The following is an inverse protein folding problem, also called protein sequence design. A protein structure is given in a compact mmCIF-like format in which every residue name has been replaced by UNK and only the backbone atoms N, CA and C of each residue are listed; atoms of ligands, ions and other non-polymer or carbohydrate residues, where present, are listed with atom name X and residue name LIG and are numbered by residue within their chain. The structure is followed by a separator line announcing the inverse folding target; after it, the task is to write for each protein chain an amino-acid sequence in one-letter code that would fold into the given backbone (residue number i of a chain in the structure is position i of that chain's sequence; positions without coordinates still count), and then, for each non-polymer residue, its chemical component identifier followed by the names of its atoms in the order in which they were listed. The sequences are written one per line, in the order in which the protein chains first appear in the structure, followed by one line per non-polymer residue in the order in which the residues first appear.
data_IF_405580248054
#
_entry.id   IF_405580248054
#
_cell.length_a   1.000
_cell.length_b   1.000
_cell.length_c   1.000
_cell.angle_alpha   90.00
_cell.angle_beta   90.00
_cell.angle_gamma   90.00
#
_symmetry.space_group_name_H-M   'P 1'
#
loop_
_entity.id
_entity.type
_entity.pdbx_description
1 polymer ?
#
# COMPACT_ATOMS: atom_id res chain seq x y z
N UNK A 1 -35.69 3.07 -10.83
CA UNK A 1 -34.47 3.08 -10.65
C UNK A 1 -33.48 1.94 -9.83
N UNK A 2 -33.86 0.80 -10.30
CA UNK A 2 -32.88 -0.46 -9.75
C UNK A 2 -32.22 -0.38 -11.79
N UNK A 3 -32.51 0.25 -12.49
CA UNK A 3 -32.15 -0.24 -14.01
C UNK A 3 -31.31 0.47 -14.81
N UNK A 4 -30.99 1.54 -13.46
CA UNK A 4 -29.12 2.36 -13.69
C UNK A 4 -28.20 2.02 -13.06
N UNK A 5 -27.08 1.27 -13.59
CA UNK A 5 -26.07 0.71 -12.74
C UNK A 5 -25.19 1.94 -11.76
N UNK A 6 -25.35 1.76 -10.91
CA UNK A 6 -24.63 3.15 -9.99
C UNK A 6 -23.36 3.04 -9.94
N UNK A 7 -22.51 3.82 -10.27
CA UNK A 7 -20.69 4.02 -9.82
C UNK A 7 -20.41 3.57 -8.59
N UNK A 8 -19.88 2.36 -7.63
CA UNK A 8 -19.75 1.47 -6.74
C UNK A 8 -18.51 2.11 -6.15
N UNK A 9 -17.93 2.59 -6.96
CA UNK A 9 -16.29 2.78 -6.80
C UNK A 9 -15.20 2.93 -8.10
N UNK A 10 -14.00 3.26 -7.62
CA UNK A 10 -13.32 3.57 -8.42
C UNK A 10 -12.05 3.27 -7.63
N UNK A 11 -10.70 2.69 -8.23
CA UNK A 11 -9.40 2.30 -7.81
C UNK A 11 -8.85 2.94 -9.44
N UNK A 12 -7.48 3.41 -8.91
CA UNK A 12 -6.44 3.72 -9.83
C UNK A 12 -5.31 2.96 -9.44
N UNK A 13 -4.72 2.59 -10.74
CA UNK A 13 -3.36 2.17 -10.81
C UNK A 13 -2.29 3.03 -12.15
N UNK A 14 -1.59 3.15 -11.16
CA UNK A 14 -0.39 4.17 -12.44
C UNK A 14 1.04 3.23 -11.97
N UNK A 15 2.18 3.46 -12.52
CA UNK A 15 3.59 3.15 -13.05
C UNK A 15 4.24 3.64 -11.08
N UNK A 16 4.57 3.62 -10.71
CA UNK A 16 4.83 3.66 -9.23
C UNK A 16 6.13 4.70 -9.83
N UNK A 17 6.37 6.44 -9.12
CA UNK A 17 6.82 7.04 -9.41
C UNK A 17 7.26 7.99 -8.38
N UNK A 18 8.62 8.89 -8.22
CA UNK A 18 8.75 9.55 -7.14
C UNK A 18 9.57 10.34 -7.41
N UNK A 19 9.56 11.80 -6.89
CA UNK A 19 10.47 12.56 -7.22
C UNK A 19 10.96 13.09 -6.24
N UNK A 20 11.25 12.20 -5.56
CA UNK A 20 12.20 12.49 -3.82
C UNK A 20 13.88 11.92 -4.40
N UNK A 21 14.96 12.97 -4.45
CA UNK A 21 15.98 12.57 -4.46
C UNK A 21 16.31 11.40 -3.52
N UNK A 22 16.40 11.25 -2.50
CA UNK A 22 16.68 10.53 -1.52
C UNK A 22 15.83 8.96 -0.90
N UNK A 23 14.41 8.86 -2.26
CA UNK A 23 13.72 7.66 -1.77
C UNK A 23 14.46 6.46 -2.05
N UNK A 24 14.13 5.92 -0.54
CA UNK A 24 14.45 4.64 -0.44
C UNK A 24 13.38 3.87 0.51
N UNK A 25 13.43 2.64 -0.16
CA UNK A 25 12.02 1.59 0.70
C UNK A 25 13.20 0.84 1.85
N UNK A 26 12.43 1.26 2.91
CA UNK A 26 13.47 0.73 4.24
C UNK A 26 12.44 0.57 5.72
N UNK A 27 12.23 -0.85 5.90
CA UNK A 27 11.03 -0.75 6.71
C UNK A 27 11.68 -0.56 8.35
N UNK A 28 13.32 -0.71 8.69
CA UNK A 28 14.38 -1.10 9.38
C UNK A 28 14.13 0.21 10.16
N UNK A 29 13.68 1.23 9.17
CA UNK A 29 13.95 3.09 9.88
C UNK A 29 13.03 3.19 10.77
N UNK A 30 13.72 3.56 12.28
CA UNK A 30 13.36 3.55 13.30
C UNK A 30 12.29 4.99 13.29
N UNK A 31 12.48 5.73 12.42
CA UNK A 31 11.94 7.21 12.02
C UNK A 31 10.37 6.84 11.74
N UNK A 32 10.27 5.66 10.55
CA UNK A 32 8.59 5.05 10.32
C UNK A 32 8.00 4.98 11.18
N UNK A 33 8.14 4.34 12.40
CA UNK A 33 7.36 3.68 13.47
C UNK A 33 6.97 2.32 13.32
N UNK A 34 6.78 2.21 12.10
CA UNK A 34 5.89 0.99 11.69
C UNK A 34 5.73 -0.11 12.82
N UNK A 35 6.57 -0.22 13.96
CA UNK A 35 6.69 -1.31 14.83
C UNK A 35 5.54 -0.86 16.54
N UNK A 36 5.33 0.23 16.72
CA UNK A 36 4.95 1.07 17.51
C UNK A 36 3.70 1.31 17.48
N UNK A 37 2.64 0.37 17.39
CA UNK A 37 1.35 0.91 17.42
C UNK A 37 0.46 -0.11 18.56
N UNK A 38 0.75 -0.12 19.38
CA UNK A 38 0.62 -0.90 20.59
C UNK A 38 -0.44 -0.05 21.70
N UNK A 39 0.21 0.82 21.96
CA UNK A 39 0.10 2.05 23.50
C UNK A 39 -0.28 3.27 23.17
N UNK A 40 -1.03 3.47 22.43
CA UNK A 40 -1.70 4.64 22.07
C UNK A 40 -2.80 5.12 23.25
N UNK A 41 -2.90 4.76 24.44
CA UNK A 41 -3.95 4.85 25.45
C UNK A 41 -4.79 5.78 25.12
N UNK A 42 -5.88 5.30 24.40
CA UNK A 42 -7.55 6.24 24.35
C UNK A 42 -8.03 6.71 25.74
N UNK A 43 -7.48 7.43 26.49
CA UNK A 43 -8.62 7.92 27.82
C UNK A 43 -9.77 8.26 27.29
N UNK A 44 -10.96 7.80 27.88
CA UNK A 44 -12.14 7.15 27.99
C UNK A 44 -12.28 6.11 28.19
N UNK A 45 -13.34 5.77 29.38
CA UNK A 45 -13.77 4.67 29.84
C UNK A 45 -15.06 3.74 28.80
N UNK A 46 -14.44 3.03 28.01
CA UNK A 46 -15.40 2.05 27.36
C UNK A 46 -14.47 0.52 27.06
N UNK A 47 -15.31 -0.36 27.34
CA UNK A 47 -15.08 -1.70 27.11
C UNK A 47 -14.14 -2.14 26.19
N UNK A 48 -12.59 -2.70 26.91
CA UNK A 48 -11.75 -2.85 26.26
C UNK A 48 -12.24 -3.93 24.90
N UNK A 49 -11.73 -3.23 23.93
CA UNK A 49 -11.69 -3.82 22.14
C UNK A 49 -10.57 -5.04 22.88
N UNK A 50 -11.10 -6.25 21.95
CA UNK A 50 -9.86 -7.00 21.75
C UNK A 50 -8.78 -7.02 21.38
N UNK A 51 -7.71 -7.27 21.94
CA UNK A 51 -6.32 -6.98 21.46
C UNK A 51 -6.10 -6.83 20.04
N UNK A 52 -5.93 -5.88 19.16
CA UNK A 52 -5.60 -5.97 17.92
C UNK A 52 -4.21 -6.61 17.73
N UNK A 53 -4.43 -7.34 16.78
CA UNK A 53 -3.53 -8.20 15.77
C UNK A 53 -2.07 -7.32 15.30
N UNK A 54 -1.03 -7.82 16.17
CA UNK A 54 0.20 -6.92 16.00
C UNK A 54 -0.07 -6.70 13.97
N UNK A 55 0.66 -4.93 13.47
CA UNK A 55 0.72 -5.02 12.29
C UNK A 55 1.18 -5.56 11.53
N UNK A 56 0.67 -6.40 10.08
CA UNK A 56 1.89 -6.77 9.28
C UNK A 56 3.14 -5.75 8.68
N UNK A 57 4.27 -6.28 9.04
CA UNK A 57 5.79 -5.59 8.47
C UNK A 57 6.29 -6.70 8.56
N UNK A 58 7.67 -6.24 6.70
CA UNK A 58 8.14 -6.56 6.98
C UNK A 58 9.43 -6.05 8.31
N UNK A 59 9.49 -7.33 8.78
CA UNK A 59 10.30 -7.06 9.89
C UNK A 59 11.77 -7.26 10.11
N UNK A 60 12.61 -8.31 8.66
CA UNK A 60 13.97 -7.95 8.34
C UNK A 60 14.42 -7.27 7.53
N UNK A 61 13.55 -6.20 6.08
CA UNK A 61 14.07 -5.46 5.94
C UNK A 61 14.33 -6.16 4.40
N UNK A 62 13.76 -7.83 4.19
CA UNK A 62 13.92 -8.44 2.77
C UNK A 62 13.02 -7.97 2.14
N UNK A 63 11.90 -7.49 2.16
CA UNK A 63 10.62 -7.14 0.72
C UNK A 63 10.97 -5.45 0.75
N UNK A 64 11.92 -4.76 1.75
CA UNK A 64 12.30 -3.50 1.53
C UNK A 64 13.39 -3.64 0.63
N UNK A 65 14.51 -4.70 0.67
CA UNK A 65 15.05 -4.59 -0.35
C UNK A 65 15.47 -5.36 -1.47
N UNK A 66 14.35 -6.05 -1.76
CA UNK A 66 14.06 -6.47 -2.78
C UNK A 66 12.82 -5.26 -3.92
N UNK A 67 12.08 -4.58 -3.43
CA UNK A 67 11.45 -2.84 -3.54
C UNK A 67 12.75 -2.50 -4.02
N UNK A 68 13.61 -1.81 -3.10
CA UNK A 68 15.07 -1.35 -3.52
C UNK A 68 15.84 -1.82 -4.72
N UNK A 69 16.13 -3.16 -4.75
CA UNK A 69 16.75 -3.88 -5.88
C UNK A 69 15.92 -3.18 -7.21
N UNK A 70 14.73 -3.27 -7.51
CA UNK A 70 14.14 -2.97 -8.59
C UNK A 70 14.63 -1.67 -9.51
N UNK A 71 14.60 -2.12 -10.81
CA UNK A 71 14.79 -1.43 -11.98
C UNK A 71 14.34 0.00 -11.70
N UNK A 72 15.04 1.32 -11.56
CA UNK A 72 14.30 2.48 -11.73
C UNK A 72 15.05 3.55 -12.65
N UNK A 73 14.93 4.63 -12.98
CA UNK A 73 14.86 5.34 -14.28
C UNK A 73 14.47 6.82 -13.97
N UNK A 74 15.07 7.79 -14.47
CA UNK A 74 14.43 9.33 -14.75
C UNK A 74 15.30 10.14 -13.43
N UNK A 75 14.70 11.58 -13.81
CA UNK A 75 15.10 12.96 -13.21
C UNK A 75 14.19 13.26 -12.43
N UNK A 76 14.60 12.91 -10.66
CA UNK A 76 13.80 13.69 -10.01
C UNK A 76 13.16 15.01 -10.05
N UNK A 77 14.22 15.90 -10.54
CA UNK A 77 13.43 17.43 -10.75
C UNK A 77 12.67 17.74 -11.75
N UNK A 78 12.47 16.89 -13.04
CA UNK A 78 11.30 16.97 -14.12
C UNK A 78 10.71 15.72 -14.17
N UNK A 79 11.26 14.72 -14.56
CA UNK A 79 10.65 13.80 -15.04
C UNK A 79 9.67 12.46 -13.57
N UNK A 80 11.06 12.53 -12.71
CA UNK A 80 10.34 11.58 -11.65
C UNK A 80 11.09 10.42 -11.56
N UNK A 81 11.37 9.85 -10.55
CA UNK A 81 12.23 8.66 -11.01
C UNK A 81 11.23 7.26 -11.03
N UNK A 82 11.12 6.79 -12.28
CA UNK A 82 9.56 5.66 -12.53
C UNK A 82 10.80 4.37 -11.97
N UNK A 83 9.72 3.54 -11.48
CA UNK A 83 9.78 1.89 -11.48
C UNK A 83 9.48 0.97 -11.88
N UNK A 84 9.42 0.43 -13.57
CA UNK A 84 8.68 -0.08 -14.43
C UNK A 84 7.84 -1.37 -13.95
N UNK A 85 8.73 -1.90 -13.04
CA UNK A 85 8.00 -3.29 -12.44
C UNK A 85 7.06 -3.13 -11.00
N UNK A 86 6.53 -1.35 -10.58
CA UNK A 86 6.17 -1.67 -9.62
C UNK A 86 4.80 -0.93 -9.43
N UNK A 87 3.70 -1.55 -9.76
CA UNK A 87 2.31 -0.94 -9.51
C UNK A 87 2.39 -0.16 -8.53
N UNK A 88 2.06 1.23 -8.69
CA UNK A 88 1.46 1.93 -7.81
C UNK A 88 -0.47 1.63 -7.24
N UNK A 89 -1.08 1.57 -6.65
CA UNK A 89 -2.73 1.86 -6.84
C UNK A 89 -3.07 2.49 -5.68
N UNK A 90 -4.30 3.16 -6.19
CA UNK A 90 -4.69 4.09 -5.00
C UNK A 90 -6.30 3.68 -4.76
N UNK A 91 -7.10 3.40 -4.20
CA UNK A 91 -8.61 2.81 -3.99
C UNK A 91 -9.29 4.62 -3.47
N UNK A 92 -10.11 5.24 -4.25
CA UNK A 92 -10.27 6.38 -4.23
C UNK A 92 -11.98 6.91 -3.48
N UNK A 93 -12.16 5.45 -3.94
CA UNK A 93 -14.03 5.47 -3.28
C UNK A 93 -14.12 4.06 -3.32
N UNK A 94 -15.34 3.54 -2.15
CA UNK A 94 -15.61 2.17 -2.59
C UNK A 94 -16.73 2.21 -1.63
N UNK A 95 -18.20 2.54 -1.84
CA UNK A 95 -19.39 2.26 -1.36
C UNK A 95 -19.44 0.37 -0.91
N UNK A 96 -18.80 0.29 -0.30
CA UNK A 96 -18.64 -1.42 0.40
C UNK A 96 -17.98 -2.50 -0.78
N UNK A 97 -18.11 -2.07 -2.19
CA UNK A 97 -17.11 -2.81 -3.10
C UNK A 97 -15.86 -2.89 -3.05
N UNK A 98 -14.82 -2.16 -2.06
CA UNK A 98 -13.22 -1.91 -2.24
C UNK A 98 -12.68 -2.83 -2.49
N UNK A 99 -12.92 -4.22 -1.40
CA UNK A 99 -12.23 -5.55 -1.47
C UNK A 99 -12.26 -6.35 -2.92
N UNK A 100 -13.25 -6.39 -3.49
CA UNK A 100 -13.43 -6.65 -5.08
C UNK A 100 -13.27 -5.78 -6.17
N UNK A 101 -12.69 -4.72 -5.81
CA UNK A 101 -11.70 -3.63 -6.88
C UNK A 101 -10.38 -4.02 -6.44
N UNK A 102 -10.15 -4.46 -5.47
CA UNK A 102 -8.73 -4.35 -5.25
C UNK A 102 -8.28 -5.70 -5.86
N UNK A 103 -9.44 -6.77 -5.32
CA UNK A 103 -8.86 -8.46 -5.94
C UNK A 103 -9.25 -8.12 -7.65
N UNK A 104 -9.90 -7.50 -8.36
CA UNK A 104 -9.54 -7.09 -9.50
C UNK A 104 -8.63 -7.27 -10.07
N UNK A 105 -8.04 -5.78 -9.20
CA UNK A 105 -6.73 -5.33 -10.63
C UNK A 105 -5.34 -6.31 -9.79
N UNK A 106 -5.89 -6.90 -8.66
CA UNK A 106 -4.76 -7.91 -8.62
C UNK A 106 -4.61 -9.43 -9.58
N UNK A 107 -5.80 -9.83 -9.74
CA UNK A 107 -6.15 -10.78 -11.18
C UNK A 107 -5.64 -10.34 -12.25
N UNK A 108 -5.60 -9.01 -12.55
CA UNK A 108 -4.84 -8.39 -14.10
C UNK A 108 -3.61 -8.41 -13.76
N UNK A 109 -2.96 -7.87 -12.65
CA UNK A 109 -1.58 -7.70 -12.36
C UNK A 109 -0.94 -9.58 -13.04
N UNK A 110 -1.41 -10.27 -12.41
CA UNK A 110 -1.29 -11.85 -12.49
C UNK A 110 -1.35 -12.52 -13.53
N UNK A 111 -1.67 -12.04 -14.92
CA UNK A 111 -1.74 -11.84 -15.95
C UNK A 111 -0.29 -12.10 -16.66
N UNK A 112 0.62 -12.63 -17.52
CA UNK A 112 1.24 -13.30 -18.21
C UNK A 112 2.15 -11.88 -19.34
N UNK A 113 1.13 -11.19 -18.99
CA UNK A 113 1.64 -9.71 -19.88
C UNK A 113 1.84 -8.67 -19.15
N UNK A 114 1.63 -8.59 -17.69
CA UNK A 114 1.39 -7.43 -16.71
C UNK A 114 2.95 -7.53 -16.55
N UNK A 115 3.20 -6.18 -16.72
CA UNK A 115 4.84 -5.29 -16.39
C UNK A 115 5.30 -5.69 -15.26
N UNK A 116 4.24 -5.47 -14.28
CA UNK A 116 4.09 -5.75 -12.67
C UNK A 116 4.77 -6.66 -12.20
N UNK A 117 6.05 -6.78 -10.95
CA UNK A 117 6.11 -7.65 -9.95
C UNK A 117 5.78 -7.55 -8.73
N UNK A 118 5.40 -6.27 -8.39
CA UNK A 118 5.06 -5.96 -7.24
C UNK A 118 4.23 -4.72 -7.24
N UNK A 119 3.08 -4.64 -6.46
CA UNK A 119 2.29 -3.75 -6.03
C UNK A 119 2.52 -3.27 -4.60
N UNK A 120 1.95 -1.29 -5.15
CA UNK A 120 2.06 -0.96 -3.84
C UNK A 120 0.85 0.09 -3.46
N UNK A 121 0.98 0.64 -2.41
CA UNK A 121 -0.14 1.72 -2.10
C UNK A 121 0.09 2.50 -0.75
N UNK A 122 -0.40 3.74 -0.94
CA UNK A 122 -0.27 4.61 0.81
C UNK A 122 -1.56 4.09 0.92
N UNK A 123 -1.37 3.81 2.57
CA UNK A 123 -2.78 3.43 3.36
C UNK A 123 -2.43 4.36 4.83
N UNK A 124 -3.62 5.29 4.95
CA UNK A 124 -3.68 5.76 6.12
C UNK A 124 -3.87 4.73 7.72
N UNK A 125 -3.38 5.08 8.63
CA UNK A 125 -3.40 4.17 9.70
C UNK A 125 -4.90 3.41 9.80
N UNK A 126 -5.79 4.03 9.49
CA UNK A 126 -7.56 3.49 9.84
C UNK A 126 -7.60 2.59 8.53
N UNK A 127 -6.93 2.39 7.71
CA UNK A 127 -6.84 1.74 6.47
C UNK A 127 -6.25 0.43 6.37
N UNK A 128 -4.93 0.60 6.84
CA UNK A 128 -4.26 -0.62 7.10
C UNK A 128 -4.41 -2.20 7.24
N UNK A 129 -5.49 -1.87 8.05
CA UNK A 129 -5.72 -3.83 8.16
C UNK A 129 -7.05 -3.91 7.24
N UNK A 130 -7.29 -3.07 6.33
CA UNK A 130 -8.36 -3.53 5.01
C UNK A 130 -6.68 -4.24 3.88
N UNK A 131 -5.98 -3.29 4.06
CA UNK A 131 -4.89 -4.13 3.04
C UNK A 131 -4.21 -5.34 3.24
N UNK A 132 -4.21 -5.38 4.75
CA UNK A 132 -3.12 -6.29 5.13
C UNK A 132 -4.21 -7.77 4.99
N UNK A 133 -5.51 -7.80 5.32
CA UNK A 133 -6.37 -8.74 4.79
C UNK A 133 -6.17 -9.32 3.22
N UNK A 134 -5.53 -8.35 2.68
CA UNK A 134 -5.60 -8.97 0.99
C UNK A 134 -4.33 -9.68 0.67
N UNK A 135 -3.24 -9.36 2.02
CA UNK A 135 -1.85 -9.91 1.82
C UNK A 135 -0.66 -8.47 1.87
N UNK A 136 -1.51 -7.58 1.76
CA UNK A 136 -0.12 -6.26 1.56
C UNK A 136 0.27 -6.28 3.30
N UNK A 137 1.68 -6.07 3.53
CA UNK A 137 2.99 -5.95 4.31
C UNK A 137 3.47 -4.37 4.51
N UNK A 138 3.52 -3.81 5.44
CA UNK A 138 4.31 -2.68 5.55
C UNK A 138 5.68 -2.46 5.73
N UNK A 139 5.92 -1.85 4.30
CA UNK A 139 7.58 -1.55 4.05
C UNK A 139 8.73 -0.62 4.60
N UNK A 140 7.37 0.78 4.84
CA UNK A 140 8.53 1.66 5.01
C UNK A 140 8.97 2.47 3.66
N UNK A 141 8.63 4.11 3.65
CA UNK A 141 9.31 4.94 2.54
C UNK A 141 9.94 6.05 3.40
N UNK A 142 11.17 6.20 2.65
CA UNK A 142 11.65 7.49 3.31
C UNK A 142 12.73 8.34 2.10
#
# INVERSE_FOLDING_TARGET
TKAEGWLQGFVTCTTFTTWNHGFQWDSTNPELDLFAHGDEEAGGCKAKAPPKAPPKVDEDGSLSAELQAQLRAGDPDNEGIVYPRIAEISLLGALGCGRWLIELLLEEFESADSPYEYVVTQATDGSIPFYERMGFVGVGAV
#
